data_IF_281648759083
#
_entry.id   IF_281648759083
#
_cell.length_a   1.000
_cell.length_b   1.000
_cell.length_c   1.000
_cell.angle_alpha   90.00
_cell.angle_beta   90.00
_cell.angle_gamma   90.00
#
_symmetry.space_group_name_H-M   'P 1'
#
loop_
_entity.id
_entity.type
_entity.pdbx_description
1 polymer ?
#
# COMPACT_ATOMS: atom_id res chain seq x y z
N UNK A 1 6.67 13.23 3.29
CA UNK A 1 6.87 11.82 3.24
C UNK A 1 7.78 11.40 4.45
N UNK A 2 7.47 9.86 4.41
CA UNK A 2 8.20 9.51 5.77
C UNK A 2 9.53 8.68 5.46
N UNK A 3 9.91 8.37 4.06
CA UNK A 3 10.71 7.94 3.29
C UNK A 3 12.48 7.86 3.78
N UNK A 4 13.00 6.61 4.41
CA UNK A 4 14.34 7.21 5.01
C UNK A 4 15.71 5.98 4.45
N UNK A 5 14.84 5.27 3.40
CA UNK A 5 15.38 4.29 2.53
C UNK A 5 16.29 5.18 1.38
N UNK A 6 17.35 3.97 0.34
CA UNK A 6 17.95 4.70 -0.39
C UNK A 6 16.44 5.40 -1.60
N UNK A 7 17.39 6.05 -2.63
CA UNK A 7 17.09 7.44 -3.33
C UNK A 7 17.71 7.24 -4.91
N UNK A 8 17.23 7.49 -5.82
CA UNK A 8 17.40 8.18 -6.55
C UNK A 8 17.17 9.38 -7.30
N UNK A 9 17.90 10.42 -8.06
CA UNK A 9 17.38 11.55 -8.52
C UNK A 9 17.32 11.09 -10.10
N UNK A 10 16.65 11.14 -10.71
CA UNK A 10 16.22 10.71 -12.48
C UNK A 10 15.43 12.27 -12.97
N UNK A 11 15.22 12.25 -14.28
CA UNK A 11 14.56 13.44 -15.19
C UNK A 11 13.26 12.60 -15.19
N UNK A 12 12.09 13.24 -14.59
CA UNK A 12 10.74 13.07 -14.67
C UNK A 12 10.20 14.47 -15.74
N UNK A 13 8.80 13.83 -16.75
CA UNK A 13 7.64 15.00 -16.77
C UNK A 13 6.85 15.24 -15.87
N UNK A 14 6.70 16.42 -16.07
CA UNK A 14 5.08 16.67 -15.35
C UNK A 14 4.76 17.97 -16.09
N UNK A 15 3.27 17.82 -16.19
CA UNK A 15 2.28 19.15 -16.53
C UNK A 15 1.70 20.16 -16.03
N UNK A 16 2.35 21.34 -15.61
CA UNK A 16 1.64 22.45 -15.13
C UNK A 16 1.06 23.19 -16.48
N UNK A 17 -0.35 23.91 -16.15
CA UNK A 17 -0.69 24.30 -16.75
C UNK A 17 -0.90 24.20 -18.13
N UNK A 18 -1.43 22.87 -18.83
CA UNK A 18 -1.10 21.95 -19.48
C UNK A 18 0.36 22.43 -20.61
N UNK A 19 1.35 22.51 -20.04
CA UNK A 19 3.16 22.49 -20.40
C UNK A 19 3.54 21.04 -19.85
N UNK A 20 4.13 20.89 -20.50
CA UNK A 20 4.74 19.45 -20.27
C UNK A 20 6.23 20.12 -20.05
N UNK A 21 6.77 19.77 -19.07
CA UNK A 21 8.04 20.25 -18.57
C UNK A 21 8.88 18.80 -17.79
N UNK A 22 10.38 18.87 -17.71
CA UNK A 22 10.75 18.37 -17.68
C UNK A 22 11.76 18.55 -16.41
N UNK A 23 11.19 17.81 -14.90
CA UNK A 23 12.09 18.48 -14.11
C UNK A 23 13.24 17.19 -13.22
N UNK A 24 13.72 17.77 -12.27
CA UNK A 24 14.87 16.33 -11.65
C UNK A 24 13.68 16.21 -10.05
N UNK A 25 13.24 14.69 -10.33
CA UNK A 25 12.49 14.08 -9.52
C UNK A 25 13.34 13.34 -8.55
N UNK A 26 13.38 13.36 -6.92
CA UNK A 26 13.61 11.83 -6.28
C UNK A 26 12.51 11.37 -5.72
N UNK A 27 13.30 9.60 -6.10
CA UNK A 27 12.80 8.67 -6.21
C UNK A 27 13.43 7.52 -5.05
N UNK A 28 11.95 7.21 -4.38
CA UNK A 28 12.79 5.48 -3.94
C UNK A 28 13.51 5.04 -4.61
N UNK A 29 14.18 4.27 -3.82
CA UNK A 29 15.12 3.08 -4.79
C UNK A 29 14.78 1.66 -3.93
N UNK A 30 14.49 0.34 -4.09
CA UNK A 30 14.20 -0.71 -4.04
C UNK A 30 15.18 -1.51 -4.00
N UNK A 31 15.13 -2.54 -3.06
CA UNK A 31 16.36 -3.39 -3.43
C UNK A 31 15.54 -5.03 -4.65
N UNK A 32 14.04 -4.79 -4.79
CA UNK A 32 13.70 -5.87 -5.47
C UNK A 32 12.30 -5.45 -5.73
N UNK A 33 11.69 -6.03 -7.45
CA UNK A 33 10.36 -5.72 -7.90
C UNK A 33 9.28 -5.69 -6.47
N UNK A 34 9.46 -7.06 -5.70
CA UNK A 34 8.13 -6.76 -4.64
C UNK A 34 8.30 -5.93 -3.60
N UNK A 35 9.22 -5.47 -3.31
CA UNK A 35 9.66 -4.32 -2.46
C UNK A 35 8.93 -2.95 -2.64
N UNK A 36 8.89 -2.69 -4.14
CA UNK A 36 8.71 -1.54 -5.23
C UNK A 36 7.10 -2.08 -4.64
N UNK A 37 6.39 -3.10 -5.28
CA UNK A 37 5.20 -3.20 -5.43
C UNK A 37 4.35 -2.93 -3.81
N UNK A 38 4.97 -4.04 -3.43
CA UNK A 38 4.44 -3.77 -1.63
C UNK A 38 4.34 -2.20 -1.65
N UNK A 39 5.54 -1.69 -1.31
CA UNK A 39 5.53 0.14 -1.27
C UNK A 39 4.06 0.94 -1.49
N UNK A 40 3.95 0.40 -2.89
CA UNK A 40 2.55 1.22 -4.05
C UNK A 40 1.78 0.68 -3.36
N UNK A 41 1.43 -0.58 -3.08
CA UNK A 41 0.20 -1.25 -2.41
C UNK A 41 -0.43 -0.51 -1.61
N UNK A 42 1.02 -0.30 -0.40
CA UNK A 42 0.97 0.37 0.79
C UNK A 42 0.43 2.01 0.68
N UNK A 43 0.68 2.48 0.19
CA UNK A 43 0.48 3.47 -0.63
C UNK A 43 -0.88 4.00 -0.84
N UNK A 44 -1.53 3.17 -1.61
CA UNK A 44 -3.19 3.65 -1.84
C UNK A 44 -3.83 3.14 -0.48
N UNK A 45 -3.19 1.98 -0.13
CA UNK A 45 -4.43 1.36 1.12
C UNK A 45 -3.98 2.67 2.71
N UNK A 46 -3.01 3.33 2.40
CA UNK A 46 -2.78 3.90 3.86
C UNK A 46 -3.17 5.15 4.02
N UNK A 47 -2.78 6.11 2.42
CA UNK A 47 -3.22 7.38 2.33
C UNK A 47 -4.56 7.94 1.97
N UNK A 48 -5.26 8.73 3.24
CA UNK A 48 -6.49 8.72 2.98
C UNK A 48 -6.96 9.22 1.78
N UNK A 49 -6.22 10.29 0.78
CA UNK A 49 -5.93 10.55 -0.33
C UNK A 49 -6.57 9.54 -1.23
N UNK A 50 -6.62 8.20 -1.49
CA UNK A 50 -6.78 6.89 -2.11
C UNK A 50 -7.70 5.64 -2.05
N UNK A 51 -8.13 6.34 -0.45
CA UNK A 51 -9.22 5.50 -0.41
C UNK A 51 -10.67 5.00 -0.89
N UNK A 52 -11.12 5.81 -1.60
CA UNK A 52 -11.96 5.94 -2.92
C UNK A 52 -12.02 4.86 -3.95
N UNK A 53 -10.44 4.44 -4.20
CA UNK A 53 -9.88 3.58 -5.04
C UNK A 53 -9.96 1.82 -4.42
N UNK A 54 -10.05 1.61 -3.02
CA UNK A 54 -9.84 0.83 -2.79
C UNK A 54 -11.49 -0.12 -2.37
N UNK A 55 -11.48 -1.01 -3.56
CA UNK A 55 -12.93 -2.12 -3.56
C UNK A 55 -13.40 -1.62 -4.44
N UNK A 56 -13.25 -0.55 -5.46
CA UNK A 56 -13.34 -0.19 -6.65
C UNK A 56 -13.32 -1.39 -7.50
N UNK A 57 -14.35 -1.84 -7.70
CA UNK A 57 -14.42 -3.52 -9.00
C UNK A 57 -14.68 -2.53 -10.60
N UNK A 58 -14.92 -1.48 -10.53
CA UNK A 58 -14.95 -0.81 -12.20
C UNK A 58 -13.62 0.12 -12.23
N UNK A 59 -12.85 -0.88 -13.14
CA UNK A 59 -11.44 -0.47 -12.97
C UNK A 59 -11.14 1.08 -13.76
N UNK A 60 -12.28 1.45 -14.32
CA UNK A 60 -12.19 2.66 -15.47
C UNK A 60 -12.74 3.81 -14.41
N UNK A 61 -13.57 3.52 -13.57
CA UNK A 61 -13.93 4.63 -12.13
C UNK A 61 -12.64 4.66 -11.21
N UNK A 62 -11.76 3.30 -11.33
CA UNK A 62 -10.85 3.33 -10.02
C UNK A 62 -9.64 4.06 -10.67
N UNK A 63 -9.21 4.31 -12.48
CA UNK A 63 -8.70 4.77 -13.46
C UNK A 63 -8.87 6.71 -12.75
N UNK A 64 -9.57 7.18 -12.88
CA UNK A 64 -10.52 8.28 -12.89
C UNK A 64 -10.42 8.87 -11.78
N UNK A 65 -10.79 8.00 -10.62
CA UNK A 65 -10.19 8.48 -8.90
C UNK A 65 -9.20 8.54 -9.01
N UNK A 66 -8.07 8.15 -8.81
CA UNK A 66 -6.68 8.04 -9.23
C UNK A 66 -6.08 9.27 -9.44
N UNK A 67 -6.58 9.40 -10.89
CA UNK A 67 -6.73 10.91 -11.49
C UNK A 67 -6.77 12.15 -10.76
N UNK A 68 -8.23 12.13 -10.41
CA UNK A 68 -8.83 13.52 -9.37
C UNK A 68 -8.26 13.36 -8.17
N UNK A 69 -7.38 12.49 -7.70
CA UNK A 69 -6.51 12.81 -6.53
C UNK A 69 -5.51 12.75 -6.57
N UNK A 70 -5.32 13.47 -7.69
CA UNK A 70 -3.59 13.63 -8.25
C UNK A 70 -2.93 12.90 -7.81
N UNK A 71 -2.58 11.38 -8.33
CA UNK A 71 -1.75 10.77 -8.44
C UNK A 71 -0.84 11.31 -9.50
N UNK A 72 -0.78 11.68 -10.54
CA UNK A 72 0.03 12.53 -11.85
C UNK A 72 -0.73 13.41 -12.17
N UNK A 73 -0.04 14.38 -12.75
CA UNK A 73 -0.04 15.70 -13.32
C UNK A 73 0.06 15.90 -15.08
N UNK A 74 -0.13 14.42 -15.42
CA UNK A 74 -0.52 14.27 -16.70
C UNK A 74 -2.12 14.17 -16.72
N UNK A 75 -3.03 15.38 -17.94
CA UNK A 75 -4.36 15.77 -17.80
C UNK A 75 -4.58 14.34 -18.45
N UNK A 76 -4.13 13.47 -19.01
CA UNK A 76 -4.74 11.86 -19.82
C UNK A 76 -4.32 11.12 -19.06
N UNK A 77 -3.86 11.05 -18.09
CA UNK A 77 -3.45 9.90 -17.04
C UNK A 77 -4.62 8.92 -16.96
N UNK A 78 -5.68 8.82 -16.56
CA UNK A 78 -6.49 7.78 -16.41
C UNK A 78 -6.76 6.80 -17.62
N UNK A 79 -7.09 7.93 -19.11
CA UNK A 79 -7.30 7.49 -20.47
C UNK A 79 -6.29 6.19 -20.86
N UNK A 80 -4.99 6.37 -19.99
CA UNK A 80 -3.15 5.86 -20.36
C UNK A 80 -3.67 4.59 -19.99
N UNK A 81 -3.75 4.36 -18.10
CA UNK A 81 -4.14 3.64 -17.85
C UNK A 81 -5.52 2.56 -18.11
N UNK A 82 -6.58 3.18 -18.55
CA UNK A 82 -7.80 2.35 -19.49
C UNK A 82 -7.30 1.72 -20.56
N UNK A 83 -6.50 2.09 -21.53
CA UNK A 83 -6.01 2.24 -22.65
C UNK A 83 -4.80 0.99 -22.53
N UNK A 84 -4.38 1.04 -21.31
CA UNK A 84 -3.40 -0.48 -21.30
C UNK A 84 -3.97 -1.71 -20.65
N UNK A 85 -4.74 -1.20 -20.10
CA UNK A 85 -5.63 -2.47 -19.30
C UNK A 85 -6.61 -3.25 -20.04
N UNK A 86 -7.05 -2.48 -21.26
CA UNK A 86 -8.07 -3.19 -22.32
C UNK A 86 -6.69 -3.35 -23.38
N UNK A 87 -5.69 -3.00 -23.68
CA UNK A 87 -4.58 -3.99 -24.68
C UNK A 87 -3.99 -4.78 -24.15
N UNK A 88 -3.97 -5.31 -22.98
CA UNK A 88 -3.71 -5.76 -22.40
C UNK A 88 -3.67 -7.19 -21.70
N UNK A 89 -5.41 -6.80 -21.55
CA UNK A 89 -6.55 -7.65 -20.89
C UNK A 89 -6.11 -7.71 -19.36
N UNK A 90 -5.80 -7.10 -19.00
CA UNK A 90 -5.33 -7.16 -17.61
C UNK A 90 -6.66 -7.23 -16.24
N UNK A 91 -7.96 -7.17 -16.62
CA UNK A 91 -8.98 -7.59 -16.00
C UNK A 91 -8.66 -9.02 -15.84
N UNK A 92 -8.37 -9.95 -16.33
CA UNK A 92 -8.32 -11.32 -16.00
C UNK A 92 -7.40 -11.40 -15.09
N UNK A 93 -6.62 -10.64 -14.65
CA UNK A 93 -6.18 -10.37 -13.36
C UNK A 93 -6.99 -10.47 -11.70
N UNK A 94 -7.78 -9.81 -12.42
CA UNK A 94 -9.18 -9.23 -11.22
C UNK A 94 -9.79 -10.62 -10.58
N UNK A 95 -9.84 -11.65 -11.45
CA UNK A 95 -10.61 -12.63 -11.10
C UNK A 95 -9.98 -13.66 -10.52
N UNK A 96 -8.43 -13.90 -10.70
CA UNK A 96 -7.59 -14.20 -9.88
C UNK A 96 -7.52 -14.16 -8.17
N UNK A 97 -7.39 -12.66 -8.36
CA UNK A 97 -7.06 -11.88 -7.31
C UNK A 97 -8.63 -12.40 -6.44
N UNK A 98 -9.90 -12.26 -6.93
CA UNK A 98 -11.07 -12.49 -6.20
C UNK A 98 -10.88 -14.16 -5.77
N UNK A 99 -10.71 -14.94 -6.38
CA UNK A 99 -10.29 -16.43 -6.35
C UNK A 99 -9.23 -16.82 -5.25
N UNK A 100 -8.11 -16.15 -4.70
CA UNK A 100 -7.31 -16.12 -4.12
C UNK A 100 -7.26 -15.42 -2.76
N UNK A 101 -8.48 -14.91 -2.79
CA UNK A 101 -9.06 -13.68 -1.79
C UNK A 101 -10.29 -14.76 -1.64
N UNK A 102 -10.69 -15.31 -2.25
CA UNK A 102 -11.84 -16.68 -1.91
C UNK A 102 -10.87 -17.87 -1.22
N UNK A 103 -10.34 -18.30 -1.78
CA UNK A 103 -9.11 -19.24 -1.60
C UNK A 103 -8.76 -19.05 -0.26
N UNK A 104 -8.62 -17.91 0.63
CA UNK A 104 -8.45 -17.86 1.96
C UNK A 104 -9.53 -17.49 2.13
N UNK A 105 -10.02 -18.93 2.63
CA UNK A 105 -11.39 -19.32 3.65
C UNK A 105 -10.90 -20.48 4.27
N UNK A 106 -9.64 -20.26 4.90
CA UNK A 106 -9.73 -21.43 6.13
C UNK A 106 -9.87 -20.20 7.16
N UNK A 107 -9.90 -20.15 8.37
CA UNK A 107 -10.46 -19.86 9.36
C UNK A 107 -8.58 -18.82 9.49
N UNK A 108 -8.54 -18.16 9.02
CA UNK A 108 -7.59 -16.68 9.05
C UNK A 108 -8.07 -15.58 10.28
N UNK A 109 -7.74 -15.68 11.08
CA UNK A 109 -8.02 -14.34 12.28
C UNK A 109 -7.27 -13.72 11.62
N UNK A 110 -7.40 -12.79 10.76
CA UNK A 110 -7.47 -11.59 10.16
C UNK A 110 -7.19 -10.92 11.14
N UNK A 111 -6.06 -10.17 11.64
CA UNK A 111 -6.16 -9.10 12.41
C UNK A 111 -6.26 -8.08 11.93
N UNK A 112 -7.49 -7.61 12.54
CA UNK A 112 -8.29 -6.05 11.62
C UNK A 112 -8.46 -5.23 12.82
N UNK A 113 -8.62 -3.96 13.06
CA UNK A 113 -8.79 -3.20 13.82
C UNK A 113 -10.10 -3.80 15.05
N UNK A 114 -9.52 -3.92 15.90
CA UNK A 114 -10.83 -4.64 17.33
C UNK A 114 -10.38 -6.09 17.30
N UNK A 115 -9.46 -6.71 16.55
CA UNK A 115 -9.24 -8.04 16.76
C UNK A 115 -8.63 -7.98 18.21
N UNK A 116 -8.91 -8.85 19.24
CA UNK A 116 -8.26 -9.34 20.09
C UNK A 116 -6.70 -10.02 19.92
N UNK A 117 -5.44 -9.93 20.11
CA UNK A 117 -4.47 -10.61 19.85
C UNK A 117 -3.38 -10.82 21.40
N UNK A 118 -3.08 -11.93 21.55
CA UNK A 118 -2.07 -12.57 22.76
C UNK A 118 -0.69 -12.47 22.11
N UNK A 119 0.24 -11.34 22.23
CA UNK A 119 1.72 -10.80 22.08
C UNK A 119 2.42 -10.87 22.82
N UNK A 120 3.20 -11.08 22.73
CA UNK A 120 4.88 -11.22 23.43
C UNK A 120 5.76 -11.00 22.62
N UNK A 121 6.74 -9.92 22.85
CA UNK A 121 7.76 -9.37 21.86
C UNK A 121 8.01 -7.85 22.34
N UNK A 122 8.93 -7.14 21.32
CA UNK A 122 9.16 -6.19 21.20
C UNK A 122 7.87 -5.39 20.78
N UNK A 123 7.68 -3.86 20.99
CA UNK A 123 6.59 -2.81 19.89
C UNK A 123 7.82 -1.81 19.40
N UNK A 124 7.25 -1.67 18.40
CA UNK A 124 7.69 -0.48 17.24
C UNK A 124 7.16 0.71 17.39
N UNK A 125 7.68 1.79 17.48
CA UNK A 125 7.49 3.13 17.25
C UNK A 125 6.24 3.38 16.02
N UNK A 126 6.85 2.45 15.11
CA UNK A 126 6.17 2.66 13.39
C UNK A 126 6.09 1.41 12.80
N UNK A 127 5.38 1.43 11.39
CA UNK A 127 4.83 0.21 11.06
C UNK A 127 6.48 -0.64 10.06
N UNK A 128 7.38 0.04 9.76
CA UNK A 128 8.38 0.04 9.30
C UNK A 128 9.39 -0.66 10.56
N UNK A 129 8.96 -0.98 11.62
CA UNK A 129 10.01 -1.63 12.29
C UNK A 129 11.17 -0.32 12.95
N UNK A 130 10.84 0.91 12.56
CA UNK A 130 11.47 1.81 12.95
C UNK A 130 11.28 1.56 14.87
N UNK A 131 11.94 2.61 15.17
CA UNK A 131 12.30 3.04 17.01
C UNK A 131 11.51 2.05 17.97
N UNK A 132 12.32 0.69 17.70
CA UNK A 132 12.39 -0.45 18.46
C UNK A 132 12.06 0.06 19.46
N UNK A 133 10.78 -0.54 20.72
CA UNK A 133 10.21 0.45 21.94
C UNK A 133 10.70 -0.74 22.73
N UNK A 134 9.80 -0.68 24.09
CA UNK A 134 9.96 -2.38 24.83
C UNK A 134 9.18 -3.45 25.12
N UNK A 135 9.92 -4.41 25.65
CA UNK A 135 9.10 -5.68 25.31
C UNK A 135 7.83 -5.55 26.05
N UNK A 136 6.66 -6.09 25.33
CA UNK A 136 5.48 -6.30 26.28
C UNK A 136 4.90 -7.68 26.01
N UNK A 137 4.14 -8.34 26.75
CA UNK A 137 3.52 -9.59 26.82
C UNK A 137 1.80 -9.30 27.65
N UNK A 138 0.96 -9.89 26.99
CA UNK A 138 -0.69 -9.89 26.96
C UNK A 138 -1.40 -10.03 26.08
N UNK A 139 -2.68 -9.59 26.18
CA UNK A 139 -3.83 -9.53 25.53
C UNK A 139 -4.08 -8.01 25.29
N UNK A 140 -4.09 -7.46 24.01
CA UNK A 140 -4.15 -6.09 23.27
C UNK A 140 -5.47 -6.68 22.44
N UNK A 141 -6.00 -5.29 22.12
CA UNK A 141 -6.91 -5.07 21.01
C UNK A 141 -6.18 -4.20 20.15
N UNK A 142 -6.11 -4.79 18.68
CA UNK A 142 -5.92 -3.88 17.69
C UNK A 142 -6.09 -2.47 17.40
N UNK A 143 -5.85 -1.43 17.65
CA UNK A 143 -6.74 -0.20 17.11
C UNK A 143 -6.09 0.70 15.92
N UNK A 144 -5.22 -0.38 14.56
CA UNK A 144 -5.03 0.16 13.86
C UNK A 144 -4.07 -1.21 12.73
N UNK A 145 -4.41 -1.37 11.67
CA UNK A 145 -4.13 -2.69 10.78
C UNK A 145 -3.39 -2.25 9.52
N UNK A 146 -2.09 -2.61 8.94
CA UNK A 146 -1.57 -2.41 7.52
C UNK A 146 -1.89 -3.66 7.01
N UNK A 147 -1.96 -3.35 6.06
CA UNK A 147 -2.05 -5.01 5.11
C UNK A 147 -0.67 -5.12 4.50
N UNK A 148 -0.26 -6.31 4.41
CA UNK A 148 1.09 -6.58 4.02
C UNK A 148 2.12 -6.32 4.85
N UNK A 149 2.05 -5.55 5.97
CA UNK A 149 3.17 -5.18 6.79
C UNK A 149 3.75 -6.28 7.95
N UNK A 150 4.97 -6.73 7.83
CA UNK A 150 5.77 -7.60 8.93
C UNK A 150 5.70 -6.37 10.32
N UNK A 151 5.29 -5.40 10.56
CA UNK A 151 4.99 -4.73 12.03
C UNK A 151 3.70 -3.76 11.43
N UNK A 152 2.25 -4.38 11.01
CA UNK A 152 1.36 -4.02 10.46
C UNK A 152 -0.24 -4.03 11.74
N UNK A 153 0.20 -4.44 12.56
CA UNK A 153 -0.63 -4.35 13.72
C UNK A 153 -0.35 -3.49 14.72
N UNK A 154 -1.11 -2.37 14.89
CA UNK A 154 -0.60 -1.72 16.38
C UNK A 154 -1.30 -1.62 17.11
N UNK A 155 -1.39 -1.86 18.47
CA UNK A 155 -1.73 -2.21 19.75
C UNK A 155 -1.11 -0.65 20.74
N UNK A 156 -2.45 -0.91 21.83
CA UNK A 156 -1.59 0.36 22.70
C UNK A 156 -0.48 0.44 22.85
N UNK A 157 0.15 -0.27 23.17
CA UNK A 157 1.72 -0.07 23.52
C UNK A 157 2.63 0.20 22.28
N UNK A 158 2.32 -0.07 21.12
CA UNK A 158 3.10 0.09 19.66
C UNK A 158 2.85 -0.66 18.17
N UNK A 159 3.84 -0.61 17.50
CA UNK A 159 3.49 -0.88 16.52
C UNK A 159 4.03 -3.21 16.61
N UNK A 160 3.72 -3.85 16.23
CA UNK A 160 3.94 -5.49 16.70
C UNK A 160 4.39 -6.06 15.15
N UNK A 161 5.41 -7.20 15.77
CA UNK A 161 6.18 -7.66 14.39
C UNK A 161 4.64 -9.05 14.39
N UNK A 162 3.71 -9.06 13.19
CA UNK A 162 2.71 -9.90 12.77
C UNK A 162 3.07 -10.68 12.14
N UNK A 163 4.40 -11.45 11.69
CA UNK A 163 5.00 -12.51 11.17
C UNK A 163 5.51 -12.06 9.54
N UNK A 164 5.91 -12.95 8.87
CA UNK A 164 5.91 -12.35 7.36
C UNK A 164 4.70 -11.76 6.65
N UNK A 165 5.09 -10.83 5.90
CA UNK A 165 4.10 -9.80 4.72
C UNK A 165 3.65 -11.47 4.13
N UNK A 166 2.27 -11.45 4.54
CA UNK A 166 1.49 -12.40 3.54
C UNK A 166 1.44 -12.36 2.47
N UNK A 167 2.66 -12.09 1.22
CA UNK A 167 2.35 -12.24 0.03
C UNK A 167 1.15 -12.54 -0.52
N UNK A 168 0.01 -12.02 -1.29
CA UNK A 168 -1.34 -12.50 -1.53
C UNK A 168 -0.79 -12.56 -3.31
#
# INVERSE_FOLDING_TARGET
GSWTGPTVTCKTGEVYDGTAVTVSGTFRAYASIAASMEDHALLLADNSRYHNIIGCKDYQQACRNVQADGYATDPDYADKLISIIESNDLTQFDSTADNAASAVKGPQETLMVGSRVSYTGPVYADSYGGGKGKTVSGDFTVDKYIYGRKYGAHIPAGWIDVGPAHLL
#
